data_IF_233061682080
#
_entry.id   IF_233061682080
#
_cell.length_a   1.000
_cell.length_b   1.000
_cell.length_c   1.000
_cell.angle_alpha   90.00
_cell.angle_beta   90.00
_cell.angle_gamma   90.00
#
_symmetry.space_group_name_H-M   'P 1'
#
loop_
_entity.id
_entity.type
_entity.pdbx_description
1 polymer ?
#
# COMPACT_ATOMS: atom_id res chain seq x y z
N UNK A 1 7.36 -31.94 -8.07
CA UNK A 1 8.48 -31.12 -8.98
C UNK A 1 7.61 -29.48 -9.15
N UNK A 2 8.07 -28.24 -8.70
CA UNK A 2 7.17 -27.26 -9.13
C UNK A 2 7.40 -27.14 -10.98
N UNK A 3 5.83 -26.36 -10.94
CA UNK A 3 5.58 -25.98 -12.85
C UNK A 3 6.82 -25.54 -13.60
N UNK A 4 7.17 -25.84 -14.42
CA UNK A 4 8.64 -25.09 -14.88
C UNK A 4 7.96 -23.81 -15.08
N UNK A 5 8.64 -22.50 -15.14
CA UNK A 5 7.59 -21.29 -15.14
C UNK A 5 7.83 -20.85 -16.24
N UNK A 6 7.03 -19.91 -17.03
CA UNK A 6 6.58 -19.68 -18.47
C UNK A 6 8.17 -18.61 -18.32
N UNK A 7 9.00 -18.96 -19.52
CA UNK A 7 10.42 -18.69 -19.24
C UNK A 7 10.68 -16.94 -19.42
N UNK A 8 9.27 -16.24 -19.91
CA UNK A 8 9.37 -14.87 -19.56
C UNK A 8 9.00 -14.20 -18.34
N UNK A 9 8.71 -14.76 -17.24
CA UNK A 9 8.36 -14.73 -16.07
C UNK A 9 9.65 -15.19 -14.89
N UNK A 10 10.79 -15.35 -15.27
CA UNK A 10 11.91 -15.99 -14.56
C UNK A 10 12.49 -15.42 -13.71
N UNK A 11 12.55 -13.78 -14.45
CA UNK A 11 13.29 -12.45 -13.89
C UNK A 11 13.12 -11.88 -14.10
N UNK A 12 11.46 -10.98 -13.33
CA UNK A 12 10.97 -9.91 -13.58
C UNK A 12 11.58 -8.63 -13.10
N UNK A 13 11.49 -7.94 -13.84
CA UNK A 13 12.25 -6.41 -13.02
C UNK A 13 10.94 -5.77 -12.32
N UNK A 14 10.40 -5.64 -11.53
CA UNK A 14 9.79 -5.06 -10.67
C UNK A 14 10.38 -3.44 -10.42
N UNK A 15 8.92 -2.44 -10.73
CA UNK A 15 9.05 -0.91 -10.78
C UNK A 15 8.35 -0.57 -10.13
N UNK A 16 8.18 0.31 -9.16
CA UNK A 16 6.99 0.67 -8.12
C UNK A 16 7.85 2.31 -7.07
N UNK A 17 6.82 2.84 -6.50
CA UNK A 17 7.38 3.90 -5.24
C UNK A 17 8.10 2.98 -4.37
N UNK A 18 9.03 2.29 -4.85
CA UNK A 18 10.02 1.71 -3.38
C UNK A 18 10.98 1.93 -2.99
N UNK A 19 11.04 2.29 -1.32
CA UNK A 19 12.04 2.74 -0.82
C UNK A 19 12.33 3.57 -0.18
N UNK A 20 10.75 4.62 -0.79
CA UNK A 20 10.67 5.92 -0.38
C UNK A 20 10.75 6.39 1.17
N UNK A 21 10.72 5.18 2.45
CA UNK A 21 10.63 5.27 3.63
C UNK A 21 9.19 5.49 4.22
N UNK A 22 8.76 4.39 3.16
CA UNK A 22 6.94 4.33 2.93
C UNK A 22 6.60 2.54 3.73
N UNK A 23 5.87 2.16 4.74
CA UNK A 23 5.86 0.98 5.01
C UNK A 23 4.68 0.60 4.18
N UNK A 24 3.40 1.29 3.74
CA UNK A 24 2.64 0.83 2.76
C UNK A 24 3.18 0.74 1.79
N UNK A 25 4.00 1.53 0.97
CA UNK A 25 4.48 1.06 -0.44
C UNK A 25 5.74 0.10 -0.40
N UNK A 26 6.21 -0.30 0.72
CA UNK A 26 7.33 -1.38 0.70
C UNK A 26 6.78 -2.59 0.91
N UNK A 27 5.45 -2.44 1.78
CA UNK A 27 4.92 -3.36 1.87
C UNK A 27 4.19 -4.64 0.28
N UNK A 28 4.24 -3.35 -0.78
CA UNK A 28 4.15 -4.18 -1.87
C UNK A 28 5.23 -4.77 -2.54
N UNK A 29 6.52 -4.37 -2.10
CA UNK A 29 7.69 -5.20 -2.54
C UNK A 29 7.43 -6.77 -1.92
N UNK A 30 6.97 -6.93 -0.58
CA UNK A 30 7.40 -8.19 0.34
C UNK A 30 6.17 -8.90 -0.62
N UNK A 31 4.98 -8.27 -1.02
CA UNK A 31 3.51 -9.26 -1.70
C UNK A 31 4.52 -9.55 -3.00
N UNK A 32 5.04 -8.50 -3.95
CA UNK A 32 5.66 -8.50 -5.22
C UNK A 32 6.56 -9.60 -5.34
N UNK A 33 7.50 -9.83 -4.08
CA UNK A 33 8.50 -11.10 -3.99
C UNK A 33 8.11 -11.90 -3.59
N UNK A 34 7.31 -12.31 -2.86
CA UNK A 34 6.28 -13.65 -2.47
C UNK A 34 5.32 -13.94 -3.74
N UNK A 35 4.49 -13.38 -4.36
CA UNK A 35 3.26 -13.23 -5.26
C UNK A 35 4.06 -13.55 -6.76
N UNK A 36 5.23 -12.82 -6.88
CA UNK A 36 5.70 -13.20 -8.46
C UNK A 36 6.61 -14.64 -8.75
N UNK A 37 7.16 -15.44 -7.05
CA UNK A 37 7.90 -16.83 -7.01
C UNK A 37 6.77 -17.79 -7.12
N UNK A 38 5.35 -17.12 -6.17
CA UNK A 38 4.44 -18.64 -6.26
C UNK A 38 3.61 -18.48 -7.19
N UNK A 39 2.83 -17.07 -7.55
CA UNK A 39 2.32 -17.27 -9.18
C UNK A 39 2.54 -17.87 -10.08
N UNK A 40 3.91 -16.86 -10.58
CA UNK A 40 4.44 -16.89 -11.78
C UNK A 40 5.62 -17.91 -11.86
N UNK A 41 6.37 -18.23 -10.30
CA UNK A 41 7.50 -19.19 -10.81
C UNK A 41 8.92 -18.47 -10.95
N UNK A 42 8.44 -17.35 -11.01
CA UNK A 42 10.05 -16.32 -10.91
C UNK A 42 11.08 -16.94 -9.84
N UNK A 43 12.47 -16.73 -10.53
CA UNK A 43 13.63 -17.72 -9.75
C UNK A 43 14.15 -16.40 -8.77
N UNK A 44 14.46 -15.02 -9.54
CA UNK A 44 15.28 -14.25 -9.42
C UNK A 44 14.48 -13.11 -9.51
N UNK A 45 13.15 -12.26 -8.84
CA UNK A 45 12.60 -10.70 -9.22
C UNK A 45 14.03 -10.16 -8.38
N UNK A 46 13.87 -8.61 -9.07
CA UNK A 46 14.56 -7.95 -9.06
C UNK A 46 14.04 -6.46 -8.73
N UNK A 47 14.03 -5.57 -7.70
CA UNK A 47 13.64 -4.62 -7.66
C UNK A 47 14.17 -3.37 -7.79
N UNK A 48 13.88 -2.29 -8.59
CA UNK A 48 14.09 -0.97 -8.73
C UNK A 48 13.92 -0.21 -7.76
N UNK A 49 14.76 -0.78 -6.71
CA UNK A 49 14.54 -0.27 -5.67
C UNK A 49 15.76 0.10 -4.66
N UNK A 50 15.84 0.73 -3.57
CA UNK A 50 17.28 1.16 -2.56
C UNK A 50 17.12 -0.72 -1.63
N UNK A 51 17.92 -1.19 -0.81
CA UNK A 51 17.87 -2.12 -0.06
C UNK A 51 16.24 -1.90 0.55
N UNK A 52 15.52 -2.58 1.18
CA UNK A 52 14.58 -2.90 2.14
C UNK A 52 14.33 -3.76 2.89
N UNK A 53 14.25 -3.70 4.48
CA UNK A 53 14.04 -4.22 5.41
C UNK A 53 14.02 -5.51 5.17
N UNK A 54 12.45 -5.91 4.89
CA UNK A 54 12.13 -6.82 4.39
C UNK A 54 12.20 -7.37 3.31
N UNK A 55 13.06 -7.45 2.38
CA UNK A 55 13.76 -7.95 0.75
C UNK A 55 15.08 -8.47 1.12
N UNK A 56 15.25 -9.33 0.49
CA UNK A 56 16.52 -9.58 0.34
C UNK A 56 17.56 -8.77 0.00
N UNK A 57 18.26 -8.80 0.25
CA UNK A 57 19.36 -7.78 -0.42
C UNK A 57 20.19 -7.81 -1.90
N UNK A 58 20.04 -8.95 -2.44
CA UNK A 58 20.06 -9.33 -3.73
C UNK A 58 18.72 -8.99 -4.59
N UNK A 59 17.66 -8.97 -4.09
CA UNK A 59 16.54 -8.51 -5.04
C UNK A 59 16.40 -7.11 -5.01
N UNK A 60 17.30 -6.43 -4.16
CA UNK A 60 17.20 -4.63 -4.13
C UNK A 60 18.27 -4.64 -5.54
N UNK A 61 18.11 -3.99 -6.43
CA UNK A 61 18.73 -3.40 -8.19
C UNK A 61 19.68 -2.20 -7.90
N UNK A 62 18.84 -0.92 -7.02
CA UNK A 62 19.66 0.38 -7.05
C UNK A 62 20.81 0.45 -5.83
N UNK A 63 21.71 1.21 -6.32
CA UNK A 63 22.79 1.76 -5.04
C UNK A 63 22.04 2.94 -4.41
N UNK A 64 21.97 2.82 -3.13
CA UNK A 64 21.30 4.11 -2.39
C UNK A 64 21.89 5.29 -2.98
N UNK A 65 23.44 5.48 -3.11
CA UNK A 65 23.80 6.65 -3.16
C UNK A 65 23.48 7.51 -4.86
N UNK A 66 22.59 6.46 -5.47
CA UNK A 66 22.08 7.60 -6.78
C UNK A 66 20.33 7.24 -6.41
N UNK A 67 20.21 6.83 -5.53
CA UNK A 67 18.45 6.62 -5.35
C UNK A 67 18.15 7.91 -4.58
N UNK A 68 19.05 8.88 -3.47
CA UNK A 68 19.34 9.98 -2.56
C UNK A 68 19.60 11.30 -3.57
N UNK A 69 20.61 11.17 -4.48
CA UNK A 69 21.30 12.41 -5.05
C UNK A 69 20.78 12.96 -6.09
N UNK A 70 20.42 14.08 -6.46
CA UNK A 70 20.01 15.21 -7.54
C UNK A 70 21.31 15.54 -8.86
N UNK A 71 22.85 15.19 -8.40
CA UNK A 71 23.91 15.58 -9.32
C UNK A 71 23.63 14.96 -10.76
N UNK A 72 24.24 15.79 -11.52
CA UNK A 72 24.33 15.07 -12.71
C UNK A 72 25.17 13.77 -13.38
N UNK A 73 26.04 13.88 -12.53
CA UNK A 73 27.17 12.67 -12.90
C UNK A 73 26.41 11.26 -12.81
N UNK A 74 25.45 11.45 -11.09
CA UNK A 74 24.43 10.58 -11.02
C UNK A 74 23.22 10.00 -12.12
N UNK A 75 22.91 10.85 -11.91
CA UNK A 75 21.39 10.89 -13.27
C UNK A 75 22.39 9.65 -14.30
N UNK A 76 23.68 9.98 -14.63
CA UNK A 76 24.16 9.19 -16.00
C UNK A 76 24.16 7.58 -15.21
N UNK A 77 24.57 7.70 -13.98
CA UNK A 77 25.11 6.62 -13.46
C UNK A 77 23.24 5.23 -13.39
N UNK A 78 22.36 6.21 -12.62
CA UNK A 78 21.13 5.88 -12.59
C UNK A 78 20.38 5.29 -13.86
N UNK A 79 20.66 6.05 -15.09
CA UNK A 79 20.15 5.53 -16.00
C UNK A 79 21.03 3.96 -16.95
N UNK A 80 22.43 4.09 -16.67
CA UNK A 80 22.69 2.66 -17.02
C UNK A 80 23.04 1.55 -15.99
N UNK A 81 22.13 2.01 -14.59
CA UNK A 81 22.16 1.04 -13.97
C UNK A 81 20.78 0.56 -14.23
N UNK A 82 19.66 1.40 -14.49
CA UNK A 82 18.34 0.71 -15.22
C UNK A 82 18.32 0.28 -16.46
N UNK A 83 19.53 0.50 -17.30
CA UNK A 83 19.71 -0.05 -18.61
C UNK A 83 19.98 -1.59 -18.08
N UNK A 84 20.88 -1.67 -17.40
CA UNK A 84 20.89 -3.10 -17.11
C UNK A 84 20.58 -4.12 -16.39
N UNK A 85 19.69 -3.15 -15.53
CA UNK A 85 18.43 -3.82 -15.06
C UNK A 85 17.61 -4.41 -16.09
N UNK A 86 17.33 -3.61 -16.85
CA UNK A 86 16.49 -3.93 -17.95
C UNK A 86 16.56 -5.02 -19.00
N UNK A 87 18.44 -5.17 -19.20
CA UNK A 87 19.00 -5.84 -20.65
C UNK A 87 18.91 -7.37 -19.76
N UNK A 88 19.13 -7.54 -18.30
CA UNK A 88 19.01 -8.74 -17.66
C UNK A 88 17.12 -9.62 -16.99
N UNK A 89 16.70 -8.69 -17.54
CA UNK A 89 15.35 -8.71 -16.87
C UNK A 89 14.41 -9.69 -18.41
N UNK A 90 13.43 -11.02 -17.55
CA UNK A 90 12.62 -11.57 -18.94
C UNK A 90 11.51 -11.04 -19.18
N UNK A 91 10.95 -10.22 -17.86
CA UNK A 91 9.80 -9.30 -18.16
C UNK A 91 9.87 -8.15 -17.24
N UNK A 92 9.00 -6.80 -17.20
CA UNK A 92 8.82 -5.62 -16.88
C UNK A 92 7.24 -5.60 -16.12
N UNK A 93 7.55 -5.54 -14.92
CA UNK A 93 6.20 -5.35 -13.85
C UNK A 93 6.35 -4.15 -13.18
N UNK A 94 5.01 -3.24 -13.54
CA UNK A 94 4.65 -2.53 -12.65
C UNK A 94 3.88 -2.70 -11.29
N UNK A 95 4.66 -2.77 -10.23
CA UNK A 95 3.57 -3.40 -9.05
C UNK A 95 3.42 -1.95 -7.99
N UNK A 96 1.74 -1.84 -7.57
CA UNK A 96 0.98 -1.47 -7.12
C UNK A 96 1.10 0.07 -7.30
N UNK A 97 0.38 1.08 -6.16
CA UNK A 97 0.48 2.45 -5.94
C UNK A 97 -0.08 3.00 -7.06
N UNK A 98 0.29 4.45 -7.00
CA UNK A 98 0.24 5.54 -8.73
C UNK A 98 1.18 5.72 -9.08
N UNK A 99 1.85 4.85 -9.59
CA UNK A 99 3.06 4.41 -10.46
C UNK A 99 2.10 5.37 -11.94
N UNK A 100 1.34 5.22 -12.14
CA UNK A 100 0.32 6.10 -12.90
C UNK A 100 -0.50 7.35 -12.65
N UNK A 101 -0.16 8.53 -11.70
CA UNK A 101 -1.00 9.55 -11.64
C UNK A 101 -0.29 10.62 -11.98
N UNK A 102 0.85 10.65 -12.31
CA UNK A 102 1.37 12.31 -12.53
C UNK A 102 2.49 11.81 -13.57
N UNK A 103 2.70 11.93 -14.61
CA UNK A 103 3.45 11.65 -15.71
C UNK A 103 4.07 12.93 -16.00
N UNK A 104 5.19 13.18 -15.57
CA UNK A 104 6.48 14.30 -16.09
C UNK A 104 7.00 14.19 -17.67
N UNK A 105 7.46 14.86 -18.13
CA UNK A 105 8.23 14.55 -19.99
C UNK A 105 9.32 14.44 -19.68
N UNK A 106 10.07 14.13 -18.42
CA UNK A 106 11.63 13.67 -18.86
C UNK A 106 11.92 12.71 -17.46
N UNK A 107 10.77 11.29 -16.89
CA UNK A 107 10.82 10.65 -16.23
C UNK A 107 11.02 9.15 -16.44
N UNK A 108 11.25 8.21 -15.69
CA UNK A 108 11.24 6.56 -15.99
C UNK A 108 10.31 5.91 -17.15
N UNK A 109 9.43 6.99 -17.46
CA UNK A 109 8.49 6.97 -19.02
C UNK A 109 9.02 6.72 -20.44
N UNK A 110 10.25 7.12 -20.42
CA UNK A 110 11.18 7.64 -21.87
C UNK A 110 11.98 6.11 -21.85
N UNK A 111 12.52 5.80 -20.73
CA UNK A 111 13.49 4.65 -20.47
C UNK A 111 12.29 3.45 -20.51
N UNK A 112 10.95 3.43 -20.18
CA UNK A 112 10.15 2.37 -20.45
C UNK A 112 9.52 1.86 -22.00
N UNK A 113 9.52 3.48 -22.47
CA UNK A 113 8.71 3.37 -24.28
C UNK A 113 9.99 3.14 -25.18
N UNK A 114 10.96 3.27 -24.55
CA UNK A 114 12.38 2.99 -25.11
C UNK A 114 12.67 1.08 -25.38
N UNK A 115 12.55 0.88 -23.74
CA UNK A 115 12.61 -0.71 -23.55
C UNK A 115 11.52 -1.42 -24.20
N UNK A 116 9.74 -0.90 -24.18
CA UNK A 116 9.16 -1.13 -24.68
C UNK A 116 9.28 -1.52 -25.94
N UNK A 117 9.33 -0.47 -26.91
CA UNK A 117 10.08 -0.90 -28.45
C UNK A 117 11.04 -1.88 -28.69
N UNK A 118 12.24 -2.16 -27.82
CA UNK A 118 13.10 -2.46 -28.26
C UNK A 118 13.35 -4.17 -27.53
N UNK A 119 12.71 -4.43 -26.87
CA UNK A 119 13.07 -5.46 -25.78
C UNK A 119 12.28 -6.49 -26.41
N UNK A 120 11.04 -6.57 -26.46
CA UNK A 120 9.83 -7.75 -26.83
C UNK A 120 9.78 -8.43 -25.86
N UNK A 121 10.14 -7.94 -24.46
CA UNK A 121 9.83 -8.80 -23.41
C UNK A 121 8.07 -8.33 -23.38
N UNK A 122 7.62 -9.28 -22.73
CA UNK A 122 6.42 -9.42 -21.73
C UNK A 122 6.03 -7.66 -21.23
N UNK A 123 5.18 -7.31 -20.41
CA UNK A 123 4.94 -6.41 -19.69
C UNK A 123 3.73 -6.39 -18.78
N UNK A 124 3.53 -6.41 -17.55
CA UNK A 124 2.81 -6.22 -16.53
C UNK A 124 2.23 -4.88 -15.98
N UNK A 125 1.06 -4.62 -15.16
CA UNK A 125 0.69 -3.98 -14.31
C UNK A 125 -0.03 -4.61 -13.28
N UNK A 126 0.35 -3.79 -12.20
CA UNK A 126 -0.60 -5.64 -10.87
C UNK A 126 -0.69 -4.30 -9.75
N UNK A 127 -1.91 -4.40 -9.51
CA UNK A 127 -2.70 -3.56 -8.57
C UNK A 127 -2.37 -1.64 -8.30
N UNK A 128 -2.51 -1.72 -9.67
CA UNK A 128 -2.80 -0.14 -10.15
C UNK A 128 -3.62 0.63 -9.98
N UNK A 129 -3.77 2.15 -9.81
CA UNK A 129 -4.64 2.48 -10.44
C UNK A 129 -4.61 3.30 -11.95
N UNK A 130 -5.51 3.87 -12.50
CA UNK A 130 -5.17 4.38 -13.62
C UNK A 130 -6.12 5.86 -13.36
N UNK A 131 -5.30 7.46 -12.98
CA UNK A 131 -5.87 8.23 -13.00
C UNK A 131 -6.30 9.07 -11.83
N UNK A 132 -6.84 9.60 -11.13
CA UNK A 132 -7.76 10.84 -12.05
C UNK A 132 -5.90 11.53 -12.99
N UNK A 133 -6.58 12.29 -14.06
CA UNK A 133 -5.74 13.07 -15.12
C UNK A 133 -5.91 14.57 -14.65
N UNK A 134 -4.69 15.04 -14.60
CA UNK A 134 -4.40 16.21 -14.92
C UNK A 134 -5.13 17.11 -16.17
N UNK A 135 -4.60 15.98 -17.01
CA UNK A 135 -5.02 16.42 -18.50
C UNK A 135 -5.30 15.47 -19.47
N UNK A 136 -6.61 15.64 -20.93
CA UNK A 136 -6.40 14.99 -21.72
C UNK A 136 -5.92 14.39 -22.35
N UNK A 137 -4.90 15.24 -22.22
CA UNK A 137 -3.39 15.03 -22.68
C UNK A 137 -2.44 14.04 -22.01
N UNK A 138 -2.72 14.10 -20.57
CA UNK A 138 -1.45 13.41 -20.22
C UNK A 138 -1.99 11.73 -19.74
N UNK A 139 -3.99 11.84 -20.46
CA UNK A 139 -4.74 10.63 -20.13
C UNK A 139 -4.38 10.09 -21.55
N UNK A 140 -4.05 10.62 -22.40
CA UNK A 140 -3.42 9.26 -23.86
C UNK A 140 -2.07 9.08 -24.11
N UNK A 141 -1.48 9.99 -23.44
CA UNK A 141 -0.48 9.32 -23.32
C UNK A 141 0.19 8.76 -22.30
N UNK A 142 -0.60 8.27 -21.01
CA UNK A 142 -0.73 7.39 -19.99
C UNK A 142 -1.26 6.01 -20.88
N UNK A 143 -2.79 6.51 -21.79
CA UNK A 143 -3.48 5.12 -22.25
C UNK A 143 -2.45 4.52 -23.18
N UNK A 144 -1.84 5.61 -24.38
CA UNK A 144 -1.11 4.54 -25.02
C UNK A 144 0.54 3.60 -24.95
N UNK A 145 0.55 4.17 -23.18
CA UNK A 145 1.74 3.53 -22.43
C UNK A 145 0.96 1.73 -22.10
N UNK A 146 0.17 2.13 -21.84
CA UNK A 146 -1.13 1.12 -21.08
C UNK A 146 -1.29 0.47 -22.03
N UNK A 147 -1.29 0.44 -23.53
CA UNK A 147 -2.05 -0.12 -24.63
C UNK A 147 -0.78 -1.39 -24.46
N UNK A 148 0.28 -1.47 -24.51
CA UNK A 148 1.60 -1.98 -24.80
C UNK A 148 2.06 -2.98 -23.85
N UNK A 149 0.98 -2.96 -22.32
CA UNK A 149 0.99 -3.83 -21.76
C UNK A 149 0.10 -5.23 -21.83
N UNK A 150 0.77 -6.40 -21.26
CA UNK A 150 0.20 -7.61 -21.83
C UNK A 150 -1.04 -7.74 -20.66
N UNK A 151 -0.50 -7.57 -19.75
CA UNK A 151 -1.87 -7.96 -18.02
C UNK A 151 -1.66 -6.55 -17.45
N UNK A 152 -2.80 -6.18 -17.03
CA UNK A 152 -3.29 -5.12 -16.20
C UNK A 152 -4.31 -5.65 -15.12
N UNK A 153 -3.65 -5.95 -14.47
CA UNK A 153 -4.53 -6.05 -13.10
C UNK A 153 -5.11 -4.94 -12.00
N UNK A 154 -6.15 -4.15 -11.73
CA UNK A 154 -6.50 -2.88 -11.44
C UNK A 154 -6.95 -2.83 -10.73
N UNK A 155 -6.23 -1.94 -9.29
CA UNK A 155 -7.17 -2.25 -8.00
C UNK A 155 -8.71 -1.83 -7.89
N UNK A 156 -9.33 -0.66 -8.78
CA UNK A 156 -10.09 -0.34 -8.97
C UNK A 156 -11.29 0.10 -9.68
N UNK A 157 -12.19 -0.02 -9.64
CA UNK A 157 -13.34 -0.89 -10.99
C UNK A 157 -12.90 0.90 -11.86
N UNK A 158 -13.16 2.12 -11.24
CA UNK A 158 -13.28 2.98 -12.13
C UNK A 158 -11.38 2.95 -12.94
N UNK A 159 -10.65 2.80 -12.77
CA UNK A 159 -9.51 2.56 -13.14
C UNK A 159 -9.90 0.89 -14.39
N UNK A 160 -10.46 0.36 -14.35
CA UNK A 160 -11.11 -0.62 -15.39
C UNK A 160 -11.59 0.11 -16.40
N UNK A 161 -12.91 0.92 -15.94
CA UNK A 161 -13.67 1.45 -17.00
C UNK A 161 -13.27 2.38 -17.68
N UNK A 162 -11.95 2.89 -17.98
CA UNK A 162 -11.35 3.46 -18.28
C UNK A 162 -10.35 3.18 -19.62
N UNK A 163 -9.98 1.83 -18.61
CA UNK A 163 -9.16 1.40 -20.02
C UNK A 163 -9.71 0.07 -20.69
N UNK A 164 -11.23 -0.02 -20.46
CA UNK A 164 -12.27 -0.96 -21.33
C UNK A 164 -12.45 0.27 -22.41
N UNK A 165 -13.03 1.45 -21.80
CA UNK A 165 -13.31 2.32 -22.84
C UNK A 165 -12.47 2.90 -23.81
N UNK A 166 -10.87 2.56 -23.45
CA UNK A 166 -9.35 3.06 -23.86
C UNK A 166 -9.59 1.77 -25.16
N UNK A 167 -9.99 0.24 -25.05
CA UNK A 167 -9.54 -0.57 -26.12
C UNK A 167 -8.95 -1.02 -25.53
N UNK A 168 -8.31 -1.39 -24.43
CA UNK A 168 -7.18 -2.32 -23.90
C UNK A 168 -6.83 -3.42 -24.89
N UNK A 169 -5.66 -3.82 -25.38
CA UNK A 169 -5.64 -5.25 -26.20
C UNK A 169 -5.18 -6.28 -25.26
N UNK A 170 -5.08 -5.87 -24.57
CA UNK A 170 -4.22 -7.15 -23.64
C UNK A 170 -5.07 -7.69 -22.62
N UNK A 171 -4.75 -8.34 -21.76
CA UNK A 171 -5.28 -8.56 -20.25
C UNK A 171 -5.74 -7.50 -19.39
N UNK A 172 -7.02 -7.66 -19.01
CA UNK A 172 -7.40 -6.83 -18.11
C UNK A 172 -8.00 -7.34 -17.32
N UNK A 173 -7.28 -7.12 -16.00
CA UNK A 173 -8.31 -7.54 -14.53
C UNK A 173 -8.77 -7.06 -13.88
N UNK A 174 -9.91 -6.56 -13.21
CA UNK A 174 -10.51 -5.82 -12.01
C UNK A 174 -9.91 -6.57 -10.80
N UNK A 175 -8.94 -6.12 -10.33
CA UNK A 175 -8.49 -7.20 -8.93
C UNK A 175 -8.47 -6.77 -7.57
N UNK A 176 -7.69 -6.23 -7.13
CA UNK A 176 -7.48 -5.87 -5.74
C UNK A 176 -6.25 -5.27 -5.27
N UNK A 177 -6.06 -4.40 -4.34
CA UNK A 177 -5.23 -3.70 -3.65
C UNK A 177 -4.54 -4.84 -3.03
N UNK A 178 -2.81 -4.92 -3.76
CA UNK A 178 -1.82 -5.79 -3.09
C UNK A 178 -1.72 -6.13 -2.21
N UNK A 179 -1.70 -4.82 -0.95
CA UNK A 179 -1.78 -5.16 0.52
C UNK A 179 -2.41 -6.30 1.09
N UNK A 180 -3.77 -6.89 0.21
CA UNK A 180 -4.58 -7.72 0.59
C UNK A 180 -3.74 -9.24 0.30
N UNK A 181 -2.93 -9.27 0.00
CA UNK A 181 -2.02 -10.34 0.26
C UNK A 181 -1.03 -10.73 1.10
N UNK A 182 -0.81 -9.50 2.28
CA UNK A 182 0.81 -8.99 3.13
C UNK A 182 0.34 -10.18 3.81
N UNK A 183 -0.64 -10.79 4.73
CA UNK A 183 -0.28 -12.28 5.96
C UNK A 183 0.42 -13.10 5.21
N UNK A 184 0.23 -13.53 3.78
CA UNK A 184 0.26 -14.74 2.79
C UNK A 184 1.97 -14.75 2.34
N UNK A 185 2.15 -13.48 2.05
CA UNK A 185 4.04 -12.91 1.54
C UNK A 185 4.44 -12.40 3.11
N UNK A 186 3.67 -12.94 4.28
CA UNK A 186 4.75 -12.85 5.15
C UNK A 186 4.49 -14.05 5.88
N UNK A 187 4.17 -15.33 5.24
CA UNK A 187 3.86 -17.22 5.73
C UNK A 187 3.02 -16.85 6.34
N UNK A 188 1.60 -16.00 7.20
CA UNK A 188 1.08 -16.03 7.99
C UNK A 188 -0.53 -16.25 7.29
N UNK A 189 -1.63 -17.12 7.99
CA UNK A 189 -3.10 -17.25 7.28
C UNK A 189 -3.46 -15.77 7.94
N UNK A 190 -4.60 -15.41 6.99
CA UNK A 190 -5.32 -14.24 7.86
C UNK A 190 -5.54 -14.51 9.25
N UNK A 191 -5.48 -13.45 10.30
CA UNK A 191 -5.13 -13.64 11.65
C UNK A 191 -7.11 -13.69 11.99
N UNK A 192 -7.49 -14.68 12.79
CA UNK A 192 -8.77 -14.62 13.63
C UNK A 192 -8.73 -13.91 14.10
N UNK A 193 -10.20 -12.75 13.76
CA UNK A 193 -10.38 -11.44 15.11
C UNK A 193 -10.39 -11.83 16.76
N UNK A 194 -9.42 -11.21 17.21
CA UNK A 194 -8.97 -10.96 18.57
C UNK A 194 -10.52 -10.86 19.30
N UNK A 195 -10.42 -11.85 20.11
CA UNK A 195 -11.88 -11.46 21.47
C UNK A 195 -11.79 -10.03 22.40
N UNK A 196 -12.65 -9.93 22.49
CA UNK A 196 -12.02 -8.36 22.92
C UNK A 196 -11.27 -8.53 24.38
N UNK A 197 -10.79 -7.11 24.47
CA UNK A 197 -10.00 -6.92 25.92
C UNK A 197 -10.95 -7.48 27.06
N UNK A 198 -10.25 -8.21 27.64
CA UNK A 198 -11.15 -8.89 29.30
C UNK A 198 -11.21 -7.67 30.00
N UNK A 199 -12.31 -7.35 30.76
CA UNK A 199 -12.74 -6.50 31.37
C UNK A 199 -12.25 -5.22 32.21
N UNK A 200 -10.77 -6.09 33.20
CA UNK A 200 -10.06 -5.62 33.55
C UNK A 200 -8.49 -5.27 32.80
N UNK A 201 -8.33 -5.67 31.42
CA UNK A 201 -7.83 -5.35 30.40
C UNK A 201 -7.21 -4.19 29.99
N UNK A 202 -6.44 -3.14 30.02
CA UNK A 202 -5.60 -2.10 29.32
C UNK A 202 -6.02 -2.06 27.58
N UNK A 203 -6.90 -1.98 26.40
CA UNK A 203 -6.80 -1.93 25.09
C UNK A 203 -5.25 -1.58 24.36
N UNK A 204 -5.36 -1.90 23.29
CA UNK A 204 -4.93 -1.14 22.79
C UNK A 204 -4.77 -0.58 21.59
N UNK A 205 -4.52 0.95 21.32
CA UNK A 205 -5.09 1.53 20.25
C UNK A 205 -4.14 1.46 19.23
N UNK A 206 -4.26 1.34 17.82
CA UNK A 206 -3.10 1.57 16.63
C UNK A 206 -3.49 2.59 16.15
N UNK A 207 -2.69 4.05 16.12
CA UNK A 207 -3.06 5.16 15.34
C UNK A 207 -1.70 5.22 14.28
N UNK A 208 -2.02 5.70 13.24
CA UNK A 208 -0.96 6.37 12.28
C UNK A 208 -2.06 7.75 12.25
N UNK A 209 -0.78 8.17 12.24
CA UNK A 209 -1.34 10.12 11.82
C UNK A 209 -0.73 10.60 10.09
N UNK A 210 -1.09 11.68 9.51
CA UNK A 210 -0.64 11.69 8.20
C UNK A 210 0.46 13.29 8.40
N UNK A 211 1.42 13.41 8.70
CA UNK A 211 2.32 15.11 8.69
C UNK A 211 1.68 15.82 7.37
N UNK A 212 1.60 15.02 5.96
CA UNK A 212 1.57 15.86 4.54
C UNK A 212 0.44 15.63 4.42
N UNK A 213 -0.68 16.47 4.05
CA UNK A 213 -1.86 16.32 3.10
C UNK A 213 -1.88 17.30 2.06
N UNK A 214 -1.36 16.67 0.66
CA UNK A 214 -1.06 17.08 -0.49
C UNK A 214 -2.76 17.92 -1.05
N UNK A 215 -3.43 17.26 -0.68
CA UNK A 215 -4.85 17.75 -0.87
C UNK A 215 -5.80 18.61 -0.43
N UNK A 216 -5.40 19.22 0.79
CA UNK A 216 -6.25 19.82 1.73
C UNK A 216 -4.99 21.15 2.08
N UNK A 217 -5.54 22.34 2.22
CA UNK A 217 -5.10 23.31 2.89
C UNK A 217 -3.88 23.47 4.12
N UNK A 218 -3.12 24.28 4.36
CA UNK A 218 -2.83 24.09 5.43
C UNK A 218 -3.66 23.91 7.08
N UNK A 219 -4.63 25.48 6.87
CA UNK A 219 -5.37 24.94 8.26
C UNK A 219 -6.43 24.29 8.44
N UNK A 220 -6.96 23.55 7.59
CA UNK A 220 -7.66 22.03 7.56
C UNK A 220 -7.01 20.79 7.58
N UNK A 221 -5.49 20.48 7.18
CA UNK A 221 -4.26 19.90 7.97
C UNK A 221 -4.26 19.63 9.18
N UNK A 222 -4.03 21.07 9.62
CA UNK A 222 -3.93 21.30 10.74
C UNK A 222 -5.00 21.28 12.23
N UNK A 223 -6.49 21.67 11.84
CA UNK A 223 -7.69 21.08 13.00
C UNK A 223 -7.55 19.81 12.50
N UNK A 224 -7.73 19.20 11.63
CA UNK A 224 -8.02 17.27 11.63
C UNK A 224 -7.15 16.96 12.93
N UNK A 225 -5.64 17.29 12.46
CA UNK A 225 -4.54 16.81 13.33
C UNK A 225 -5.09 17.25 14.93
N UNK A 226 -5.36 18.21 14.90
CA UNK A 226 -5.65 18.75 16.35
C UNK A 226 -7.04 18.07 17.14
N UNK A 227 -7.82 17.87 16.34
CA UNK A 227 -9.13 17.50 16.48
C UNK A 227 -8.99 15.71 16.73
N UNK A 228 -7.71 15.04 16.26
CA UNK A 228 -7.74 13.40 15.94
C UNK A 228 -6.70 13.66 17.53
N UNK A 229 -5.51 14.36 18.11
CA UNK A 229 -4.48 14.34 18.97
C UNK A 229 -5.79 14.25 20.20
N UNK A 230 -6.47 15.95 20.55
CA UNK A 230 -7.41 15.87 21.55
C UNK A 230 -8.24 14.72 21.68
N UNK A 231 -8.63 14.03 20.57
CA UNK A 231 -9.83 13.21 20.40
C UNK A 231 -9.22 11.59 21.04
N UNK A 232 -8.12 11.53 20.73
CA UNK A 232 -7.30 10.24 21.92
C UNK A 232 -6.98 10.66 23.05
N UNK A 233 -6.27 11.92 23.20
CA UNK A 233 -6.14 12.24 24.70
C UNK A 233 -7.20 12.16 25.69
N UNK A 234 -8.21 12.67 25.47
CA UNK A 234 -9.64 12.58 25.87
C UNK A 234 -10.41 10.60 25.98
N UNK A 235 -9.86 10.09 24.97
CA UNK A 235 -9.99 8.85 25.38
C UNK A 235 -9.22 7.79 26.17
N UNK A 236 -7.71 8.17 26.23
CA UNK A 236 -6.86 7.88 27.22
C UNK A 236 -7.06 8.18 28.77
N UNK A 237 -7.60 9.77 29.10
CA UNK A 237 -8.36 10.04 30.07
C UNK A 237 -9.77 9.23 30.58
N UNK A 238 -10.65 8.64 29.80
CA UNK A 238 -11.95 8.29 30.13
C UNK A 238 -11.60 6.88 30.08
N UNK A 239 -10.92 6.00 29.34
CA UNK A 239 -10.91 4.89 29.15
C UNK A 239 -9.40 4.10 29.71
N UNK A 240 -9.60 3.19 29.86
CA UNK A 240 -8.28 2.35 29.74
C UNK A 240 -7.04 1.99 28.89
N UNK A 241 -7.08 2.70 27.99
CA UNK A 241 -6.25 2.30 26.73
C UNK A 241 -4.89 3.12 26.44
N UNK A 242 -3.98 2.07 25.91
CA UNK A 242 -2.61 2.49 26.11
C UNK A 242 -2.68 2.31 24.16
N UNK A 243 -0.99 3.16 23.26
CA UNK A 243 -1.21 3.17 22.22
C UNK A 243 0.12 2.68 21.61
N UNK A 244 -0.47 2.32 20.29
CA UNK A 244 0.82 1.99 19.38
C UNK A 244 1.26 2.65 18.23
N UNK A 245 1.77 4.00 18.38
CA UNK A 245 1.66 4.60 17.27
C UNK A 245 2.73 4.31 15.84
N UNK A 246 2.08 4.34 14.76
CA UNK A 246 2.78 3.94 13.64
C UNK A 246 3.15 4.53 12.66
N UNK A 247 4.95 5.06 13.07
CA UNK A 247 4.84 5.94 11.80
C UNK A 247 4.71 5.41 10.31
N UNK A 248 4.32 4.91 9.65
CA UNK A 248 4.02 4.92 8.40
C UNK A 248 5.25 5.53 6.91
N UNK A 249 5.20 6.62 7.74
CA UNK A 249 5.98 7.33 6.62
C UNK A 249 7.20 8.07 7.09
N UNK A 250 8.46 7.80 7.35
CA UNK A 250 9.14 8.49 8.11
C UNK A 250 10.41 9.31 7.20
N UNK A 251 9.92 9.89 6.14
CA UNK A 251 10.67 10.50 5.45
C UNK A 251 10.81 12.43 6.11
N UNK A 252 12.26 13.15 6.35
CA UNK A 252 12.17 14.16 7.53
C UNK A 252 11.39 14.88 7.32
N UNK A 253 11.10 15.55 5.92
CA UNK A 253 10.06 16.71 5.54
C UNK A 253 8.63 16.46 5.50
N UNK A 254 8.18 15.38 5.20
CA UNK A 254 7.01 14.94 4.58
C UNK A 254 6.07 13.78 5.14
N UNK A 255 7.28 13.06 6.39
CA UNK A 255 6.68 12.11 7.04
C UNK A 255 5.81 12.03 8.59
N UNK A 256 5.45 11.30 9.06
CA UNK A 256 4.33 11.28 10.00
C UNK A 256 5.07 11.55 11.52
N UNK A 257 6.47 11.67 11.68
CA UNK A 257 7.41 11.78 12.79
C UNK A 257 6.69 12.95 13.47
N UNK A 258 6.89 14.31 13.21
CA UNK A 258 6.59 15.74 13.95
C UNK A 258 4.92 15.37 14.39
N UNK A 259 4.16 15.26 13.87
CA UNK A 259 2.37 15.15 14.15
C UNK A 259 2.37 13.69 15.43
N UNK A 260 3.55 12.68 14.79
CA UNK A 260 3.71 11.47 15.62
C UNK A 260 3.90 11.88 17.37
N UNK A 261 4.88 12.76 17.15
CA UNK A 261 5.73 13.54 18.21
C UNK A 261 4.35 14.15 18.93
N UNK A 262 3.55 14.45 18.07
CA UNK A 262 2.62 15.97 19.08
C UNK A 262 1.64 14.82 20.10
N UNK A 263 1.11 13.97 19.37
CA UNK A 263 0.35 12.98 19.90
C UNK A 263 1.08 12.39 20.96
N UNK A 264 2.69 11.64 21.06
CA UNK A 264 3.21 11.32 22.22
C UNK A 264 3.31 12.63 23.16
N UNK A 265 3.14 13.40 22.63
CA UNK A 265 3.30 14.85 23.97
C UNK A 265 2.23 15.08 24.91
N UNK A 266 0.71 14.69 24.01
CA UNK A 266 -0.25 15.04 24.45
C UNK A 266 -0.52 14.29 25.72
N UNK A 267 -0.07 12.72 25.02
CA UNK A 267 -0.71 11.85 26.35
C UNK A 267 0.50 11.31 26.64
N UNK A 268 1.98 11.98 27.01
CA UNK A 268 2.68 11.38 28.06
C UNK A 268 2.01 11.48 29.48
N UNK A 269 2.60 10.49 30.23
CA UNK A 269 2.27 10.20 31.75
C UNK A 269 1.20 9.72 31.93
N UNK A 270 0.38 9.50 31.58
CA UNK A 270 -1.40 9.04 31.00
C UNK A 270 -1.57 7.79 30.81
N UNK A 271 -0.72 7.43 29.48
CA UNK A 271 -0.65 4.85 29.15
C UNK A 271 0.72 4.87 28.65
N UNK A 272 1.01 3.55 28.52
CA UNK A 272 1.74 3.20 27.95
C UNK A 272 1.83 3.74 26.42
N UNK A 273 2.44 3.97 25.69
CA UNK A 273 3.39 4.35 24.37
C UNK A 273 3.98 3.30 23.73
N UNK A 274 3.81 2.60 23.02
CA UNK A 274 5.14 1.78 21.75
C UNK A 274 5.15 2.84 20.19
N UNK A 275 6.11 2.67 19.73
CA UNK A 275 6.56 3.22 18.54
C UNK A 275 7.05 1.88 17.66
N UNK A 276 6.42 2.14 16.23
CA UNK A 276 6.77 1.70 15.00
C UNK A 276 6.85 2.37 14.13
N UNK A 277 7.59 2.30 13.28
CA UNK A 277 8.19 3.14 12.03
C UNK A 277 8.22 2.19 10.60
N UNK A 278 9.03 2.67 9.81
CA UNK A 278 8.91 2.47 8.18
C UNK A 278 10.37 1.90 8.15
N UNK A 279 11.45 2.61 9.15
CA UNK A 279 12.47 1.81 9.74
C UNK A 279 12.47 0.57 10.60
N UNK A 280 11.66 0.00 10.67
CA UNK A 280 11.43 -1.11 11.67
C UNK A 280 11.06 -2.67 10.67
N UNK A 281 10.26 -2.17 9.15
CA UNK A 281 10.51 -3.01 7.85
C UNK A 281 8.74 -3.16 8.52
N UNK A 282 8.17 -3.51 7.30
CA UNK A 282 6.79 -3.85 7.36
C UNK A 282 6.61 -5.25 8.62
N UNK A 283 7.45 -6.03 8.41
CA UNK A 283 6.82 -7.14 9.32
C UNK A 283 6.53 -6.81 10.69
N UNK A 284 7.21 -5.46 10.95
CA UNK A 284 7.25 -5.66 12.19
C UNK A 284 6.25 -4.45 12.62
N UNK A 285 5.95 -3.60 11.82
CA UNK A 285 4.63 -2.82 11.91
C UNK A 285 2.90 -3.94 11.24
N UNK A 286 3.89 -5.00 11.01
CA UNK A 286 2.41 -5.77 10.66
C UNK A 286 2.23 -6.81 12.47
N UNK A 287 3.10 -6.70 12.58
CA UNK A 287 3.57 -7.84 14.35
C UNK A 287 2.73 -6.89 15.37
N UNK A 288 3.15 -5.27 15.11
CA UNK A 288 2.25 -4.66 16.20
C UNK A 288 0.93 -4.20 16.12
N UNK A 289 0.36 -3.97 14.36
CA UNK A 289 -0.83 -4.10 14.18
C UNK A 289 -2.02 -5.01 14.60
N UNK A 290 -1.15 -6.39 14.23
CA UNK A 290 -2.26 -7.57 15.05
C UNK A 290 -2.12 -7.52 16.35
N UNK A 291 -1.66 -6.98 17.25
CA UNK A 291 -1.83 -6.36 18.87
C UNK A 291 -2.66 -5.66 19.69
N UNK A 292 -3.17 -4.70 18.42
CA UNK A 292 -3.87 -3.33 18.60
C UNK A 292 -5.39 -4.44 18.45
N UNK A 293 -6.33 -3.59 20.07
CA UNK A 293 -7.90 -4.22 19.74
C UNK A 293 -8.58 -3.07 19.54
N UNK A 294 -8.02 -1.68 18.67
CA UNK A 294 -8.76 -0.74 18.17
C UNK A 294 -7.93 0.13 17.07
N UNK A 295 -8.22 0.64 16.39
CA UNK A 295 -7.34 1.31 15.11
C UNK A 295 -8.02 2.95 14.82
N UNK A 296 -7.19 3.66 14.79
CA UNK A 296 -7.38 5.02 14.28
C UNK A 296 -6.33 5.35 12.94
N UNK A 297 -6.62 5.14 11.86
CA UNK A 297 -5.90 5.36 10.73
C UNK A 297 -6.34 6.66 9.60
N UNK A 298 -5.31 7.59 9.66
CA UNK A 298 -5.18 8.34 8.59
C UNK A 298 -4.48 7.61 7.17
N UNK A 299 -3.26 6.91 7.61
CA UNK A 299 -2.99 6.42 5.83
C UNK A 299 -3.42 5.16 5.65
N UNK A 300 -3.56 4.94 4.73
CA UNK A 300 -4.55 4.14 3.76
C UNK A 300 -4.07 2.54 3.70
N UNK A 301 -3.04 2.58 4.03
CA UNK A 301 -2.42 1.22 4.51
C UNK A 301 -2.00 0.55 5.89
N UNK A 302 -2.01 1.87 6.99
CA UNK A 302 -2.73 1.49 8.61
C UNK A 302 -3.96 0.97 8.14
N UNK A 303 -5.05 1.12 7.49
CA UNK A 303 -6.38 0.91 8.06
C UNK A 303 -6.19 -0.41 7.17
N UNK A 304 -5.58 -0.52 6.17
CA UNK A 304 -6.08 -2.22 5.40
C UNK A 304 -4.96 -3.41 6.47
N UNK A 305 -3.84 -2.82 6.98
CA UNK A 305 -2.92 -3.40 7.97
C UNK A 305 -4.24 -3.61 9.03
N UNK A 306 -5.41 -3.02 9.44
CA UNK A 306 -5.99 -3.05 10.66
C UNK A 306 -7.47 -4.02 10.18
N UNK A 307 -7.84 -4.12 8.67
CA UNK A 307 -8.80 -4.60 8.52
C UNK A 307 -8.22 -6.05 7.60
N UNK A 308 -6.99 -6.40 7.55
CA UNK A 308 -6.95 -7.81 7.03
C UNK A 308 -5.84 -8.12 8.71
N UNK A 309 -5.44 -7.87 9.64
CA UNK A 309 -5.36 -7.91 11.36
C UNK A 309 -6.61 -8.28 12.25
N UNK A 310 -8.13 -7.84 11.50
CA UNK A 310 -9.37 -8.16 12.22
C UNK A 310 -9.31 -7.02 13.41
N UNK A 311 -8.71 -5.81 13.54
CA UNK A 311 -8.55 -4.97 14.26
C UNK A 311 -9.74 -3.81 13.54
N UNK A 312 -10.94 -3.90 14.41
CA UNK A 312 -11.96 -2.46 14.26
C UNK A 312 -11.09 -1.64 13.99
N UNK A 313 -11.34 -0.65 13.43
CA UNK A 313 -10.79 0.59 13.00
C UNK A 313 -11.69 1.76 12.61
N UNK A 314 -11.27 3.12 12.55
CA UNK A 314 -11.67 4.29 11.89
C UNK A 314 -10.71 4.76 10.89
N UNK A 315 -10.95 5.04 9.99
CA UNK A 315 -9.90 5.76 9.01
C UNK A 315 -10.28 6.96 8.50
N UNK A 316 -9.37 8.26 8.91
CA UNK A 316 -9.94 9.67 8.70
C UNK A 316 -9.53 9.32 7.15
N UNK A 317 -10.41 9.70 5.93
CA UNK A 317 -10.21 9.70 4.83
C UNK A 317 -9.97 11.71 4.24
N UNK A 318 -8.56 11.42 3.84
CA UNK A 318 -7.75 12.36 3.52
C UNK A 318 -7.65 12.84 1.77
N UNK A 319 -7.72 11.60 0.90
CA UNK A 319 -7.88 11.37 -0.52
C UNK A 319 -9.05 10.60 -0.95
N UNK A 320 -9.76 10.12 -1.74
CA UNK A 320 -10.69 9.65 -2.86
C UNK A 320 -10.74 8.21 -2.38
N UNK A 321 -8.98 7.84 -2.62
CA UNK A 321 -8.52 5.95 -2.24
C UNK A 321 -9.08 5.62 -0.94
N UNK A 322 -9.11 6.61 0.34
CA UNK A 322 -9.78 6.34 1.61
C UNK A 322 -11.14 5.62 1.32
N UNK A 323 -12.27 7.05 0.55
CA UNK A 323 -13.00 7.14 0.70
C UNK A 323 -13.33 5.70 -0.15
N UNK A 324 -13.29 5.23 -1.24
CA UNK A 324 -12.63 4.18 -2.03
C UNK A 324 -13.01 3.06 -1.48
N UNK A 325 -11.82 2.65 -0.56
CA UNK A 325 -11.60 1.71 0.19
C UNK A 325 -12.50 1.18 1.47
N UNK A 326 -13.18 2.24 1.75
CA UNK A 326 -14.03 2.12 2.82
C UNK A 326 -15.41 1.83 2.67
N UNK A 327 -15.74 2.33 0.87
CA UNK A 327 -16.72 2.13 0.29
C UNK A 327 -16.66 0.07 -0.20
N UNK A 328 -15.54 -0.08 -0.81
CA UNK A 328 -15.53 -1.60 -0.80
C UNK A 328 -15.73 -2.54 0.19
N UNK A 329 -14.72 -2.33 1.16
CA UNK A 329 -15.05 -3.22 2.29
C UNK A 329 -16.39 -2.88 3.11
N UNK A 330 -17.14 -2.25 2.25
CA UNK A 330 -18.37 -2.11 3.57
C UNK A 330 -18.29 -1.35 4.68
N UNK A 331 -17.25 -0.73 4.96
CA UNK A 331 -17.06 -0.12 6.47
C UNK A 331 -18.53 0.43 6.70
N UNK A 332 -19.04 -0.11 8.61
CA UNK A 332 -20.02 0.37 8.96
C UNK A 332 -20.02 1.79 9.38
N UNK A 333 -21.35 2.51 9.37
CA UNK A 333 -21.19 4.18 9.83
C UNK A 333 -20.69 4.07 10.55
N UNK A 334 -21.12 3.50 11.82
CA UNK A 334 -20.47 3.52 13.72
C UNK A 334 -19.55 3.70 13.47
N UNK A 335 -18.62 3.56 12.47
CA UNK A 335 -16.93 3.64 12.39
C UNK A 335 -16.42 4.53 11.40
N UNK A 336 -17.26 5.45 10.65
CA UNK A 336 -16.99 6.41 10.07
C UNK A 336 -16.32 7.97 10.66
N UNK A 337 -15.82 8.15 10.17
CA UNK A 337 -15.20 10.10 10.74
C UNK A 337 -15.07 10.69 9.03
N UNK A 338 -15.33 11.97 9.43
CA UNK A 338 -15.32 13.31 8.26
C UNK A 338 -13.78 13.59 8.01
N UNK A 339 -13.59 13.70 6.88
CA UNK A 339 -12.66 13.98 6.37
C UNK A 339 -11.60 15.27 7.47
N UNK A 340 -12.18 15.99 7.95
CA UNK A 340 -12.00 17.27 9.45
C UNK A 340 -12.90 16.59 9.89
N UNK A 341 -12.65 15.69 11.26
CA UNK A 341 -13.88 16.03 12.42
C UNK A 341 -14.49 16.96 12.91
N UNK A 342 -15.53 17.27 12.84
CA UNK A 342 -16.33 18.41 13.20
C UNK A 342 -15.71 18.89 15.04
N UNK A 343 -15.59 17.61 15.93
CA UNK A 343 -14.71 18.01 17.41
C UNK A 343 -14.14 16.85 17.84
N UNK A 344 -13.27 16.86 18.82
CA UNK A 344 -12.68 16.19 18.82
C UNK A 344 -13.47 15.03 19.93
N UNK A 345 -15.29 15.63 20.17
CA UNK A 345 -15.88 14.46 20.96
C UNK A 345 -16.13 13.55 19.95
N UNK A 346 -16.57 13.75 18.68
CA UNK A 346 -16.63 12.89 17.74
C UNK A 346 -15.84 11.80 17.41
N UNK A 347 -14.80 12.07 17.72
CA UNK A 347 -13.16 10.76 17.50
C UNK A 347 -13.20 10.30 18.67
N UNK A 348 -13.71 10.63 19.96
CA UNK A 348 -13.37 9.93 21.59
C UNK A 348 -14.92 9.12 21.56
N UNK A 349 -16.06 9.74 21.07
CA UNK A 349 -17.28 8.74 20.68
C UNK A 349 -17.04 7.71 19.79
N UNK A 350 -16.53 7.73 18.47
CA UNK A 350 -16.40 6.35 18.12
C UNK A 350 -15.42 5.74 18.36
N UNK A 351 -14.04 5.82 18.77
CA UNK A 351 -13.45 4.93 19.25
C UNK A 351 -14.01 4.34 20.76
N UNK A 352 -14.92 5.15 21.52
CA UNK A 352 -15.21 4.44 22.54
C UNK A 352 -16.26 3.95 22.21
N UNK A 353 -16.91 4.01 21.02
CA UNK A 353 -17.77 2.38 20.74
C UNK A 353 -16.90 1.77 19.97
N UNK A 354 -15.66 1.70 19.54
CA UNK A 354 -15.22 0.67 19.30
C UNK A 354 -14.64 -0.16 20.24
N UNK A 355 -14.40 0.30 21.37
CA UNK A 355 -14.09 -0.63 22.94
C UNK A 355 -15.05 -1.70 22.70
N UNK A 356 -16.21 -1.20 22.52
CA UNK A 356 -17.62 -1.89 23.21
C UNK A 356 -18.59 -1.96 22.41
N UNK A 357 -18.27 -2.06 20.54
CA UNK A 357 -19.51 -2.72 19.81
C UNK A 357 -18.25 -3.11 18.70
N UNK A 358 -18.97 -4.53 17.86
CA UNK A 358 -18.34 -5.05 17.12
C UNK A 358 -18.98 -4.87 15.61
N UNK A 359 -19.08 -3.80 15.24
CA UNK A 359 -19.71 -3.04 13.39
C UNK A 359 -18.29 -3.60 13.09
N UNK A 360 -18.24 -4.96 11.88
CA UNK A 360 -17.23 -4.88 11.16
C UNK A 360 -18.02 -5.01 9.42
N UNK A 361 -16.92 -4.32 8.83
CA UNK A 361 -17.02 -4.24 7.57
C UNK A 361 -17.90 -5.67 6.62
N UNK A 362 -18.37 -5.18 6.14
CA UNK A 362 -19.16 -6.21 4.98
C UNK A 362 -18.81 -6.69 4.21
N UNK A 363 -17.68 -6.49 3.56
CA UNK A 363 -16.62 -7.90 2.75
C UNK A 363 -15.96 -9.07 3.80
N UNK A 364 -15.74 -9.77 3.10
CA UNK A 364 -14.45 -10.83 4.14
C UNK A 364 -13.59 -10.73 3.48
N UNK A 365 -12.77 -10.60 4.43
CA UNK A 365 -11.38 -10.55 4.20
C UNK A 365 -10.42 -11.94 3.78
N UNK A 366 -10.97 -12.46 3.57
CA UNK A 366 -10.68 -13.43 2.81
C UNK A 366 -11.46 -13.44 1.03
N UNK A 367 -12.47 -12.61 0.79
CA UNK A 367 -12.79 -11.70 -0.50
C UNK A 367 -11.73 -10.75 -0.59
N UNK A 368 -11.27 -9.99 -0.11
CA UNK A 368 -10.10 -8.75 -0.53
C UNK A 368 -9.44 -9.50 -0.33
N UNK A 369 -8.23 -10.27 0.14
CA UNK A 369 -7.33 -11.27 -0.79
C UNK A 369 -7.39 -11.70 -1.81
N UNK A 370 -8.21 -12.99 -2.07
CA UNK A 370 -9.10 -13.13 -3.47
C UNK A 370 -9.43 -12.43 -4.35
N UNK A 371 -9.25 -11.05 -4.48
CA UNK A 371 -9.27 -10.05 -5.55
C UNK A 371 -7.93 -9.92 -5.90
N UNK A 372 -7.27 -9.87 -4.38
CA UNK A 372 -6.13 -9.15 -4.51
C UNK A 372 -4.68 -10.49 -4.61
N UNK A 373 -5.22 -11.28 -5.06
CA UNK A 373 -4.57 -12.70 -5.65
C UNK A 373 -4.87 -12.76 -7.03
N UNK A 374 -5.78 -12.39 -7.64
CA UNK A 374 -6.22 -12.27 -9.30
C UNK A 374 -5.17 -10.93 -10.20
N UNK A 375 -4.68 -10.04 -9.37
CA UNK A 375 -3.78 -9.66 -9.53
C UNK A 375 -2.19 -10.26 -10.36
N UNK A 376 -2.31 -11.84 -9.85
CA UNK A 376 -1.07 -12.95 -10.33
C UNK A 376 -1.77 -14.05 -10.77
N UNK A 377 -2.81 -14.25 -9.96
CA UNK A 377 -3.44 -15.92 -10.99
C UNK A 377 -3.79 -15.50 -11.90
N UNK A 378 -4.76 -14.86 -12.58
CA UNK A 378 -5.40 -14.45 -13.89
C UNK A 378 -4.55 -13.79 -15.00
N UNK A 379 -3.21 -14.11 -14.25
CA UNK A 379 -1.83 -13.15 -15.66
C UNK A 379 -1.84 -14.62 -16.49
N UNK A 380 -1.38 -14.13 -17.52
CA UNK A 380 -1.40 -15.19 -19.03
C UNK A 380 -0.07 -16.44 -18.69
N UNK A 381 1.26 -15.77 -17.75
CA UNK A 381 2.03 -16.99 -17.57
C UNK A 381 1.88 -17.14 -16.24
N UNK A 382 0.79 -17.20 -15.27
CA UNK A 382 0.27 -18.17 -13.88
C UNK A 382 0.40 -19.26 -14.22
N UNK A 383 1.20 -20.22 -13.42
CA UNK A 383 1.19 -21.11 -13.23
C UNK A 383 0.58 -22.36 -12.32
N UNK A 384 0.28 -23.73 -13.68
CA UNK A 384 -1.36 -24.10 -13.68
C UNK A 384 -2.12 -24.47 -12.36
N UNK A 385 -0.93 -24.81 -11.25
CA UNK A 385 -1.44 -25.61 -10.08
C UNK A 385 -1.49 -24.91 -8.53
N UNK A 386 -1.66 -23.57 -9.08
CA UNK A 386 -1.60 -22.52 -7.69
C UNK A 386 -3.32 -22.08 -7.57
N UNK A 387 -4.05 -22.16 -6.08
CA UNK A 387 -5.22 -21.48 -6.03
C UNK A 387 -5.35 -20.38 -6.67
N UNK A 388 -6.91 -20.59 -6.89
CA UNK A 388 -7.29 -18.94 -7.67
C UNK A 388 -6.99 -18.37 -9.23
N UNK A 389 -5.85 -19.98 -9.93
CA UNK A 389 -5.52 -19.74 -11.32
C UNK A 389 -7.12 -20.14 -11.90
N UNK A 390 -7.40 -19.18 -13.10
CA UNK A 390 -8.41 -19.33 -14.01
C UNK A 390 -8.78 -20.90 -14.48
N UNK A 391 -9.81 -21.86 -14.21
CA UNK A 391 -9.89 -23.01 -15.25
C UNK A 391 -10.58 -22.26 -16.66
N UNK A 392 -9.89 -23.40 -17.22
CA UNK A 392 -10.35 -22.29 -18.84
C UNK A 392 -11.44 -23.07 -19.47
#
# INVERSE_FOLDING_TARGET
MLPEPHAAARRPLVVGYYGMENVGDNAFCVVMDWATRTYWGSREPVFAAPPIVDLPAESAGMNPRWYRSRSVPDRVGWVLNKAALLSRSSMLVFGGGSVFRDMGPLSEKKLFSLFSRVSGHPMAAVGVSVGPFLSAAAERRLVEVLRRIDFIGVRDHASAEILERAGHPGVLVTAGDLAGLLPEALGEPIPDRRPRPASDGRARLGVTLLGVDYEADAVQARQRGEALIEGIRRLVLKEPVDLTVFVFNTHPVHGDEQVSERLRTAVHGLCDVRVVTARDGVRACWDEMKRCDIGLHMRLHGAIFAYLAGVPFALVPYQKKCDDFLAEIGQPESLRLGRVPEEATEVTRVLTGMIHHTAVPGLPREEFAERARWNFSRAPWAVRDVPGAPAR
#
